data_IF_271146672552
#
_entry.id   IF_271146672552
#
_cell.length_a   1.000
_cell.length_b   1.000
_cell.length_c   1.000
_cell.angle_alpha   90.00
_cell.angle_beta   90.00
_cell.angle_gamma   90.00
#
_symmetry.space_group_name_H-M   'P 1'
#
loop_
_entity.id
_entity.type
_entity.pdbx_description
1 polymer ?
#
# COMPACT_ATOMS: atom_id res chain seq x y z
N UNK A 1 6.18 13.26 -19.31
CA UNK A 1 6.36 12.08 -18.63
C UNK A 1 5.77 11.11 -19.46
N UNK A 2 6.15 10.18 -20.28
CA UNK A 2 5.36 8.78 -20.39
C UNK A 2 5.58 7.35 -19.86
N UNK A 3 5.32 7.51 -18.90
CA UNK A 3 5.65 6.17 -17.34
C UNK A 3 5.09 5.31 -17.30
N UNK A 4 5.11 4.06 -17.04
CA UNK A 4 4.29 2.93 -16.51
C UNK A 4 5.21 2.32 -15.49
N UNK A 5 4.57 1.67 -14.17
CA UNK A 5 5.11 1.12 -12.89
C UNK A 5 5.66 2.04 -11.88
N UNK A 6 5.31 3.63 -12.30
CA UNK A 6 5.36 4.47 -11.17
C UNK A 6 4.00 4.07 -10.38
N UNK A 7 4.36 4.71 -9.18
CA UNK A 7 3.49 4.84 -8.34
C UNK A 7 3.33 6.33 -7.68
N UNK A 8 1.74 6.61 -7.24
CA UNK A 8 1.48 7.77 -6.97
C UNK A 8 0.55 8.35 -5.81
N UNK A 9 0.91 9.44 -4.82
CA UNK A 9 -0.01 9.15 -3.87
C UNK A 9 -0.50 10.55 -3.98
N UNK A 10 -1.38 11.39 -3.00
CA UNK A 10 -1.73 12.54 -2.75
C UNK A 10 -0.91 12.77 -1.63
N UNK A 11 -0.66 13.98 -0.97
CA UNK A 11 0.01 14.74 0.14
C UNK A 11 -0.45 15.86 0.64
N UNK A 12 -0.53 16.59 1.43
CA UNK A 12 -1.34 17.93 2.05
C UNK A 12 0.27 18.84 2.98
N UNK A 13 0.95 19.58 2.12
CA UNK A 13 2.04 20.12 2.62
C UNK A 13 1.59 22.21 2.57
N UNK A 14 1.53 22.29 4.17
CA UNK A 14 1.32 23.85 4.08
C UNK A 14 -0.10 24.08 3.11
N UNK A 15 -0.87 23.49 3.78
CA UNK A 15 -2.27 23.44 3.36
C UNK A 15 -2.49 23.39 2.64
N UNK A 16 -1.69 22.89 0.97
CA UNK A 16 -1.80 23.07 -0.34
C UNK A 16 -1.69 21.31 -0.85
N UNK A 17 -2.47 20.70 -1.74
CA UNK A 17 -2.63 19.40 -2.13
C UNK A 17 -1.78 19.08 -3.03
N UNK A 18 -0.97 18.14 -3.16
CA UNK A 18 -0.22 18.11 -4.32
C UNK A 18 -0.21 16.32 -4.75
N UNK A 19 -0.28 15.76 -5.60
CA UNK A 19 0.32 14.65 -6.33
C UNK A 19 1.54 14.78 -6.13
N UNK A 20 2.03 13.40 -5.38
CA UNK A 20 3.43 12.81 -5.75
C UNK A 20 3.65 11.69 -6.72
N UNK A 21 4.55 11.82 -8.25
CA UNK A 21 5.00 10.54 -8.87
C UNK A 21 6.19 10.23 -8.43
N UNK A 22 6.26 8.93 -8.21
CA UNK A 22 7.95 8.06 -8.10
C UNK A 22 7.91 7.00 -9.05
N UNK A 23 9.55 7.10 -9.51
CA UNK A 23 9.75 5.85 -10.45
C UNK A 23 9.24 5.73 -11.18
N UNK A 24 9.29 4.15 -11.49
CA UNK A 24 8.94 4.04 -13.26
C UNK A 24 9.05 3.23 -13.72
N UNK A 25 9.25 3.31 -15.09
CA UNK A 25 9.76 3.04 -16.40
C UNK A 25 9.24 3.54 -17.69
N UNK A 26 10.01 4.09 -18.72
CA UNK A 26 9.90 4.28 -19.87
C UNK A 26 10.20 4.36 -21.05
N UNK A 27 10.75 4.90 -22.31
CA UNK A 27 11.50 5.25 -23.31
C UNK A 27 12.93 6.06 -22.78
N UNK A 28 14.07 5.04 -22.97
CA UNK A 28 15.06 6.19 -22.81
C UNK A 28 15.23 7.57 -23.61
N UNK A 29 14.34 7.48 -24.83
CA UNK A 29 14.61 8.99 -25.34
C UNK A 29 13.36 9.74 -24.87
N UNK A 30 12.57 9.93 -23.43
CA UNK A 30 11.61 10.21 -23.49
C UNK A 30 12.02 11.66 -21.84
N UNK A 31 13.13 11.38 -21.44
CA UNK A 31 14.16 11.86 -20.54
C UNK A 31 14.81 13.08 -20.42
N UNK A 32 14.37 14.07 -20.90
CA UNK A 32 14.93 15.25 -21.24
C UNK A 32 14.62 16.62 -20.82
N UNK A 33 14.75 17.62 -19.80
CA UNK A 33 15.83 17.17 -18.77
C UNK A 33 15.96 15.86 -17.41
N UNK A 34 16.52 15.52 -17.27
CA UNK A 34 16.90 14.62 -16.34
C UNK A 34 17.18 15.25 -14.85
N UNK A 35 15.86 14.93 -14.01
CA UNK A 35 16.16 15.04 -12.91
C UNK A 35 17.48 15.87 -11.64
N UNK A 36 17.73 16.55 -11.36
CA UNK A 36 19.17 16.13 -10.39
C UNK A 36 19.02 15.14 -9.49
N UNK A 37 20.15 14.66 -9.40
CA UNK A 37 20.31 13.33 -7.96
C UNK A 37 19.79 12.53 -8.67
N UNK A 38 18.74 12.37 -9.49
CA UNK A 38 18.42 10.79 -10.14
C UNK A 38 19.06 10.14 -10.73
N UNK A 39 19.15 8.71 -10.17
CA UNK A 39 19.60 7.53 -11.01
C UNK A 39 19.32 7.11 -12.00
N UNK A 40 19.08 6.53 -13.73
CA UNK A 40 18.29 6.29 -13.77
C UNK A 40 19.15 4.73 -14.49
N UNK A 41 18.61 3.66 -14.95
CA UNK A 41 19.15 2.36 -15.23
C UNK A 41 18.38 2.10 -16.78
N UNK A 42 19.68 1.51 -17.51
CA UNK A 42 18.50 1.06 -19.16
C UNK A 42 18.95 -0.16 -19.76
N UNK A 43 17.98 -0.76 -20.28
CA UNK A 43 18.32 -2.03 -20.75
C UNK A 43 17.35 -1.70 -22.21
N UNK A 44 18.58 -1.98 -23.52
CA UNK A 44 17.76 -1.49 -25.02
C UNK A 44 16.92 -0.01 -24.89
N UNK A 45 15.86 0.32 -25.27
CA UNK A 45 14.85 1.10 -25.37
C UNK A 45 13.84 1.93 -24.26
N UNK A 46 14.19 0.58 -23.30
CA UNK A 46 13.77 1.21 -22.03
C UNK A 46 14.72 1.80 -21.05
N UNK A 47 14.14 2.34 -19.99
CA UNK A 47 15.01 3.70 -19.37
C UNK A 47 14.06 3.15 -17.34
N UNK A 48 14.44 2.70 -16.88
CA UNK A 48 13.97 3.16 -15.26
C UNK A 48 14.37 4.10 -14.50
N UNK A 49 13.95 4.77 -13.74
CA UNK A 49 14.37 5.90 -12.54
C UNK A 49 13.63 5.76 -11.37
N UNK A 50 14.27 6.90 -11.01
CA UNK A 50 14.08 6.65 -8.96
C UNK A 50 13.69 8.35 -9.30
N UNK A 51 13.37 8.78 -10.01
CA UNK A 51 12.81 10.76 -10.42
C UNK A 51 11.37 10.58 -9.32
N UNK A 52 11.37 11.81 -8.41
CA UNK A 52 10.35 11.95 -7.69
C UNK A 52 9.64 13.36 -8.15
N UNK A 53 8.46 13.40 -8.52
CA UNK A 53 8.31 14.92 -9.27
C UNK A 53 6.75 15.26 -8.23
N UNK A 54 6.14 16.38 -7.94
CA UNK A 54 5.42 16.94 -7.19
C UNK A 54 4.51 17.76 -8.24
N UNK A 55 3.18 17.37 -8.13
CA UNK A 55 2.51 18.35 -8.63
C UNK A 55 1.40 18.84 -7.96
N UNK A 56 1.61 20.03 -7.96
CA UNK A 56 0.76 20.81 -7.08
C UNK A 56 -0.49 21.33 -7.66
N UNK A 57 -1.76 20.56 -7.02
CA UNK A 57 -3.40 20.92 -7.84
C UNK A 57 -3.63 22.41 -7.90
N UNK A 58 -3.09 23.53 -6.72
CA UNK A 58 -3.76 24.65 -6.94
C UNK A 58 -3.23 25.74 -7.74
N UNK A 59 -1.83 25.11 -8.64
CA UNK A 59 -1.57 25.91 -9.61
C UNK A 59 -1.50 25.28 -10.76
N UNK A 60 -1.65 23.73 -10.83
CA UNK A 60 -1.83 22.86 -12.02
C UNK A 60 -0.20 22.37 -12.49
N UNK A 61 0.86 22.96 -11.77
CA UNK A 61 2.22 22.63 -11.78
C UNK A 61 3.44 21.43 -11.33
N UNK A 62 3.76 21.11 -12.26
CA UNK A 62 4.84 20.12 -12.07
C UNK A 62 6.03 20.68 -11.14
N UNK A 63 6.59 20.43 -10.37
CA UNK A 63 7.94 20.77 -9.56
C UNK A 63 8.62 19.49 -9.39
N UNK A 64 10.14 19.67 -9.76
CA UNK A 64 10.80 18.64 -8.86
C UNK A 64 11.81 18.80 -7.83
N UNK A 65 11.28 18.69 -6.75
CA UNK A 65 12.01 18.75 -5.39
C UNK A 65 13.50 17.98 -5.26
N UNK A 66 14.18 19.23 -4.39
CA UNK A 66 15.33 18.64 -3.69
C UNK A 66 15.38 17.43 -3.04
N UNK A 67 16.12 16.01 -3.56
CA UNK A 67 16.19 14.97 -2.85
C UNK A 67 16.88 14.84 -1.79
N UNK A 68 17.06 14.18 -0.94
CA UNK A 68 18.20 14.17 0.23
C UNK A 68 17.91 12.69 0.66
N UNK A 69 19.14 11.90 1.53
CA UNK A 69 19.16 11.09 2.02
C UNK A 69 18.96 9.47 1.15
N UNK A 70 18.44 8.81 1.60
CA UNK A 70 18.54 7.35 0.78
C UNK A 70 17.89 7.41 -0.04
N UNK A 71 17.81 7.94 -1.42
CA UNK A 71 17.05 8.19 -2.30
C UNK A 71 16.99 6.43 -3.37
N UNK A 72 15.65 5.88 -3.43
CA UNK A 72 15.69 4.82 -3.91
C UNK A 72 16.54 3.83 -5.69
N UNK A 73 16.72 3.15 -5.01
CA UNK A 73 17.56 2.84 -6.79
C UNK A 73 16.31 2.80 -7.68
N UNK A 74 16.76 3.37 -9.34
CA UNK A 74 15.67 3.62 -10.03
C UNK A 74 14.59 1.72 -10.11
N UNK A 75 13.44 2.11 -9.77
CA UNK A 75 12.72 1.39 -9.25
C UNK A 75 11.21 1.27 -9.84
N UNK A 76 10.68 0.01 -9.95
CA UNK A 76 9.17 0.17 -10.31
C UNK A 76 8.26 -1.06 -9.83
N UNK A 77 7.12 -0.86 -10.72
CA UNK A 77 6.08 -2.28 -9.48
C UNK A 77 6.86 -2.26 -8.20
N UNK A 78 6.70 -0.82 -7.08
CA UNK A 78 6.71 -1.16 -5.74
C UNK A 78 5.33 -0.90 -5.20
N UNK A 79 4.70 -0.89 -4.14
CA UNK A 79 3.90 -0.01 -3.77
C UNK A 79 4.11 1.33 -2.92
N UNK A 80 3.45 2.26 -2.81
CA UNK A 80 3.76 3.66 -2.05
C UNK A 80 2.57 4.03 -1.53
N UNK A 81 2.14 4.41 -0.57
CA UNK A 81 1.10 4.17 0.66
C UNK A 81 1.27 6.12 1.45
N UNK A 82 0.44 6.86 1.54
CA UNK A 82 0.49 7.76 2.18
C UNK A 82 0.32 7.61 3.92
N UNK A 83 1.35 8.01 4.49
CA UNK A 83 1.17 7.85 6.20
C UNK A 83 0.17 8.86 6.46
N UNK A 84 0.99 9.89 6.22
CA UNK A 84 0.60 11.11 6.76
C UNK A 84 0.18 12.28 5.79
N UNK A 85 0.32 13.38 6.18
CA UNK A 85 0.17 14.92 5.09
C UNK A 85 0.98 15.14 4.53
N UNK A 86 2.21 14.67 5.20
CA UNK A 86 3.54 15.28 4.71
C UNK A 86 4.41 13.58 4.31
N UNK A 87 3.85 12.21 4.84
CA UNK A 87 4.80 11.51 4.66
C UNK A 87 4.26 10.08 4.03
N UNK A 88 5.14 9.06 3.29
CA UNK A 88 4.85 8.12 2.57
C UNK A 88 5.83 7.25 2.86
N UNK A 89 4.89 5.61 2.31
CA UNK A 89 6.28 4.69 2.97
C UNK A 89 6.08 4.10 1.44
N UNK A 90 6.96 3.66 0.65
CA UNK A 90 7.18 2.56 -0.58
C UNK A 90 7.99 1.18 0.46
N UNK A 91 7.28 0.37 -0.28
CA UNK A 91 7.88 -1.00 -0.11
C UNK A 91 8.17 -1.83 -1.09
N UNK A 92 9.23 -2.75 -1.06
CA UNK A 92 9.44 -3.99 -2.82
C UNK A 92 9.60 -3.52 -4.06
N UNK A 93 9.05 -3.79 -4.66
CA UNK A 93 9.36 -3.24 -6.25
C UNK A 93 10.75 -4.11 -6.82
N UNK A 94 10.95 -4.02 -8.10
CA UNK A 94 11.90 -3.99 -8.98
C UNK A 94 12.58 -3.17 -9.58
N UNK A 95 14.22 -3.58 -9.71
CA UNK A 95 15.39 -2.74 -9.81
C UNK A 95 16.05 -2.90 -11.15
N UNK A 96 15.08 -3.82 -12.23
CA UNK A 96 15.79 -4.08 -13.27
C UNK A 96 16.37 -5.08 -13.66
N UNK A 97 17.21 -5.39 -12.21
CA UNK A 97 17.91 -6.90 -12.16
C UNK A 97 17.19 -7.69 -11.32
N UNK A 98 16.89 -7.09 -9.79
CA UNK A 98 16.24 -7.91 -8.84
C UNK A 98 15.36 -7.39 -7.87
N UNK A 99 14.03 -8.55 -7.48
CA UNK A 99 13.40 -7.71 -6.51
C UNK A 99 13.96 -7.37 -4.89
N UNK A 100 12.90 -6.49 -4.64
CA UNK A 100 13.22 -5.57 -3.48
C UNK A 100 12.45 -6.30 -2.17
N UNK A 101 13.06 -6.36 -0.65
CA UNK A 101 12.71 -5.44 -0.23
C UNK A 101 12.61 -4.74 1.25
N UNK A 102 13.32 -3.66 0.16
CA UNK A 102 13.53 -2.80 0.93
C UNK A 102 12.08 -1.41 1.67
N UNK A 103 12.01 -1.32 2.83
CA UNK A 103 11.85 -0.35 2.86
C UNK A 103 11.81 1.42 3.04
N UNK A 104 11.61 2.11 2.24
CA UNK A 104 11.95 4.03 2.11
C UNK A 104 10.26 5.07 2.86
N UNK A 105 10.67 5.16 3.42
CA UNK A 105 10.05 6.36 3.92
C UNK A 105 10.64 7.85 3.60
N UNK A 106 9.52 8.57 3.20
CA UNK A 106 9.86 9.52 2.32
C UNK A 106 8.78 11.03 3.47
N UNK A 107 9.80 11.67 3.62
CA UNK A 107 9.20 13.21 4.31
C UNK A 107 9.54 14.23 3.42
N UNK A 108 8.12 14.82 3.18
CA UNK A 108 7.61 16.23 1.96
C UNK A 108 7.76 17.33 2.51
N UNK A 109 7.93 18.08 1.69
CA UNK A 109 7.88 19.66 2.08
C UNK A 109 7.46 20.47 0.81
N UNK A 110 6.98 21.67 0.55
CA UNK A 110 7.03 21.99 -0.36
C UNK A 110 8.31 22.11 -1.50
N UNK A 111 9.25 22.03 -1.07
CA UNK A 111 10.89 22.19 -2.14
C UNK A 111 11.70 20.85 -2.28
N UNK A 112 11.53 20.15 -1.00
CA UNK A 112 12.18 18.96 -0.99
C UNK A 112 11.69 17.41 -0.34
N UNK A 113 12.30 16.46 -0.83
CA UNK A 113 11.74 15.09 0.07
C UNK A 113 13.46 14.53 0.44
N UNK A 114 12.65 14.59 2.19
CA UNK A 114 13.77 13.17 2.77
C UNK A 114 13.42 12.05 2.60
N UNK A 115 14.43 11.22 2.23
CA UNK A 115 14.13 9.59 2.04
C UNK A 115 15.00 8.99 3.21
N UNK A 116 14.37 8.08 3.96
CA UNK A 116 15.26 7.02 4.89
C UNK A 116 14.91 5.91 4.27
N UNK A 117 16.13 4.88 4.81
CA UNK A 117 15.88 3.36 4.10
C UNK A 117 16.02 2.52 5.43
N UNK A 118 15.17 1.72 5.09
CA UNK A 118 15.04 0.75 6.16
C UNK A 118 15.39 -0.89 5.32
N UNK A 119 16.68 -1.12 5.56
CA UNK A 119 16.77 -2.80 4.88
C UNK A 119 16.74 -4.21 6.21
N UNK A 120 16.60 -5.39 5.60
CA UNK A 120 16.32 -6.52 6.41
C UNK A 120 17.55 -6.65 7.36
N UNK A 121 17.25 -6.50 8.67
CA UNK A 121 18.75 -6.67 9.38
C UNK A 121 19.30 -7.69 9.74
N UNK A 122 19.20 -8.74 9.30
CA UNK A 122 19.05 -9.99 9.07
C UNK A 122 18.50 -11.17 10.31
N UNK A 123 19.32 -12.34 10.34
CA UNK A 123 19.00 -13.84 11.04
C UNK A 123 18.27 -13.73 12.02
N UNK A 124 17.77 -12.68 13.12
CA UNK A 124 16.81 -13.01 13.91
C UNK A 124 15.41 -12.14 14.19
N UNK A 125 15.16 -11.35 12.86
CA UNK A 125 13.72 -10.10 12.85
C UNK A 125 13.19 -10.72 11.75
N UNK A 126 11.82 -11.40 11.23
CA UNK A 126 11.00 -11.20 10.39
C UNK A 126 10.87 -10.35 9.86
N UNK A 127 11.01 -10.90 8.81
CA UNK A 127 11.53 -9.43 7.55
C UNK A 127 10.63 -10.42 5.77
N UNK A 128 9.75 -9.81 5.18
CA UNK A 128 8.86 -10.04 4.24
C UNK A 128 10.16 -10.73 3.07
N UNK A 129 9.68 -11.76 2.14
CA UNK A 129 10.79 -11.75 1.12
C UNK A 129 10.69 -10.29 0.01
N UNK A 130 11.99 -10.64 -0.95
CA UNK A 130 11.78 -9.84 -2.10
C UNK A 130 10.63 -9.62 -3.02
N UNK A 131 10.01 -9.01 -2.95
CA UNK A 131 8.74 -9.08 -3.91
C UNK A 131 8.46 -7.74 -5.01
N UNK A 132 7.53 -7.63 -6.14
CA UNK A 132 7.02 -6.84 -6.49
C UNK A 132 6.21 -7.16 -7.25
N UNK A 133 4.76 -6.30 -7.72
CA UNK A 133 3.37 -6.34 -7.89
C UNK A 133 2.72 -6.71 -7.26
N UNK A 134 2.80 -6.69 -6.01
CA UNK A 134 2.32 -6.61 -4.71
C UNK A 134 1.32 -5.64 -4.41
N UNK A 135 -0.02 -5.75 -3.36
CA UNK A 135 -0.45 -4.68 -3.30
C UNK A 135 -0.06 -4.27 -1.68
N UNK A 136 -0.44 -2.99 -1.26
CA UNK A 136 -0.40 -3.08 0.16
C UNK A 136 -1.44 -1.67 0.42
N UNK A 137 -1.96 -1.68 1.72
CA UNK A 137 -2.86 -0.36 2.45
C UNK A 137 -2.44 -0.20 3.52
N UNK A 138 -2.43 1.15 4.19
CA UNK A 138 -2.52 1.75 5.12
C UNK A 138 -3.83 1.19 6.22
N UNK A 139 -3.55 0.80 7.32
CA UNK A 139 -4.58 0.68 8.23
C UNK A 139 -4.70 1.68 9.32
N UNK A 140 -5.05 2.72 9.50
CA UNK A 140 -5.21 3.41 11.00
C UNK A 140 -6.23 2.45 11.98
N UNK A 141 -5.40 2.25 12.92
CA UNK A 141 -6.11 1.60 14.01
C UNK A 141 -5.93 2.92 15.12
N UNK A 142 -6.78 2.61 15.96
CA UNK A 142 -6.88 3.55 17.67
C UNK A 142 -5.00 3.62 17.72
N UNK A 143 -4.59 2.45 18.01
CA UNK A 143 -3.04 2.56 18.54
C UNK A 143 -2.05 3.15 17.74
N UNK A 144 -1.86 2.79 16.20
CA UNK A 144 -1.66 3.55 15.08
C UNK A 144 -1.20 3.38 13.91
N UNK A 145 -0.95 3.29 12.52
CA UNK A 145 -1.06 2.98 11.70
C UNK A 145 0.38 2.19 11.18
N UNK A 146 -0.41 1.15 10.36
CA UNK A 146 0.10 -0.12 9.87
C UNK A 146 -0.01 -0.12 8.26
N UNK A 147 1.26 -1.03 8.00
CA UNK A 147 1.17 -1.33 6.42
C UNK A 147 0.84 -3.09 6.27
N UNK A 148 -0.28 -2.98 5.74
CA UNK A 148 -0.60 -4.85 5.27
C UNK A 148 -0.25 -4.42 3.77
N UNK A 149 0.79 -6.01 3.63
CA UNK A 149 0.94 -6.09 2.10
C UNK A 149 0.82 -7.33 1.77
N UNK A 150 0.29 -7.72 0.73
CA UNK A 150 -0.21 -8.92 0.63
C UNK A 150 0.08 -9.22 -0.99
N UNK A 151 0.81 -10.69 -1.11
CA UNK A 151 0.85 -11.55 -2.34
C UNK A 151 2.37 -10.88 -3.24
N UNK A 152 2.18 -10.48 -4.56
CA UNK A 152 2.89 -10.50 -5.26
C UNK A 152 3.77 -11.18 -5.96
N UNK A 153 4.64 -10.81 -7.07
CA UNK A 153 5.48 -11.88 -7.52
C UNK A 153 6.51 -12.18 -6.76
N UNK A 154 7.28 -13.40 -6.57
CA UNK A 154 8.25 -14.01 -5.86
C UNK A 154 7.22 -14.72 -4.62
N UNK A 155 6.36 -14.51 -4.01
CA UNK A 155 5.74 -15.06 -2.60
C UNK A 155 4.22 -14.99 -2.61
N UNK A 156 3.90 -15.96 -2.11
CA UNK A 156 2.17 -15.94 -1.84
C UNK A 156 1.72 -15.87 -0.17
N UNK A 157 2.44 -14.77 0.39
CA UNK A 157 2.04 -14.59 2.06
C UNK A 157 1.32 -12.96 1.93
N UNK A 158 1.43 -13.08 3.67
CA UNK A 158 0.52 -11.72 3.57
C UNK A 158 1.19 -11.12 5.10
N UNK A 159 1.44 -9.89 5.07
CA UNK A 159 2.28 -9.13 6.18
C UNK A 159 2.07 -7.86 6.88
N UNK A 160 2.36 -7.54 7.89
CA UNK A 160 1.87 -6.36 8.63
C UNK A 160 3.13 -5.53 9.33
N UNK A 161 2.92 -5.15 8.40
CA UNK A 161 4.28 -3.65 9.47
C UNK A 161 3.83 -2.53 10.37
N UNK A 162 4.49 -2.85 11.48
CA UNK A 162 4.25 -1.82 12.53
C UNK A 162 5.38 -0.56 11.73
N UNK A 163 4.63 0.58 11.06
CA UNK A 163 5.60 1.59 10.68
C UNK A 163 6.26 2.60 11.91
N UNK A 164 5.90 2.81 12.74
CA UNK A 164 6.77 3.48 13.73
C UNK A 164 8.05 2.51 14.79
N UNK A 165 7.78 1.48 14.82
CA UNK A 165 8.62 0.37 15.19
C UNK A 165 9.68 0.01 14.19
N UNK A 166 9.02 0.23 12.80
CA UNK A 166 9.35 -0.77 12.05
C UNK A 166 9.80 -2.58 12.07
N UNK A 167 8.56 -3.10 12.46
CA UNK A 167 8.80 -4.04 13.14
C UNK A 167 7.62 -5.04 11.99
N UNK A 168 8.36 -6.17 11.66
CA UNK A 168 7.21 -6.89 10.55
C UNK A 168 6.59 -7.91 11.18
N UNK A 169 5.16 -8.07 10.89
CA UNK A 169 4.57 -9.72 12.10
C UNK A 169 4.11 -10.28 10.40
N UNK A 170 4.31 -11.33 10.18
CA UNK A 170 4.06 -11.80 9.09
C UNK A 170 2.31 -12.59 10.01
N UNK A 171 1.35 -12.33 9.43
CA UNK A 171 0.37 -13.38 9.19
C UNK A 171 -0.27 -14.32 8.68
N UNK A 172 -0.15 -15.43 9.21
CA UNK A 172 -0.55 -17.07 9.07
C UNK A 172 -2.08 -17.04 8.88
N UNK A 173 -1.92 -17.99 8.16
CA UNK A 173 -3.44 -18.48 7.93
C UNK A 173 -4.41 -17.89 7.05
N UNK A 174 -3.95 -17.11 6.26
CA UNK A 174 -4.88 -16.23 5.50
C UNK A 174 -4.56 -17.28 4.11
N UNK A 175 -5.82 -17.67 3.23
CA UNK A 175 -5.87 -18.47 2.43
C UNK A 175 -5.09 -17.94 1.04
N UNK A 176 -4.74 -18.73 0.11
CA UNK A 176 -4.29 -18.50 -0.81
C UNK A 176 -4.65 -17.86 -1.84
N UNK A 177 -6.24 -18.01 -1.70
CA UNK A 177 -7.62 -17.02 -2.86
C UNK A 177 -7.22 -15.69 -2.31
N UNK A 178 -6.31 -14.91 -1.22
CA UNK A 178 -5.81 -13.92 -1.39
C UNK A 178 -4.56 -13.83 -1.21
N UNK A 179 -3.66 -14.22 -0.79
CA UNK A 179 -2.22 -14.18 -0.78
C UNK A 179 -1.52 -14.79 -2.14
N UNK A 180 -2.09 -15.93 -3.09
CA UNK A 180 -1.59 -15.82 -4.25
C UNK A 180 -2.23 -14.88 -5.90
N UNK A 181 -1.51 -13.51 -5.34
CA UNK A 181 -2.32 -12.95 -6.39
C UNK A 181 -0.81 -11.84 -6.57
N UNK A 182 -1.12 -11.10 -7.84
CA UNK A 182 -0.17 -10.25 -8.24
C UNK A 182 -0.56 -9.35 -8.97
N UNK A 183 -0.91 -7.90 -8.99
CA UNK A 183 -1.28 -7.13 -9.70
C UNK A 183 -3.15 -6.82 -9.52
N UNK A 184 -3.19 -7.67 -8.06
CA UNK A 184 -4.44 -7.23 -7.52
C UNK A 184 -4.82 -5.75 -7.15
N UNK A 185 -5.53 -5.09 -6.74
CA UNK A 185 -6.15 -3.93 -6.26
C UNK A 185 -6.26 -4.32 -4.94
N UNK A 186 -6.06 -3.25 -3.82
CA UNK A 186 -6.09 -3.38 -2.30
C UNK A 186 -6.41 -2.27 -1.80
N UNK A 187 -7.85 -2.42 -1.13
CA UNK A 187 -8.51 -0.66 -0.44
C UNK A 187 -9.08 -0.87 0.98
N UNK A 188 -8.73 -0.16 2.10
CA UNK A 188 -9.29 -0.19 3.14
C UNK A 188 -10.22 0.06 3.34
N UNK A 189 -11.36 -0.42 4.03
CA UNK A 189 -12.68 0.34 4.66
C UNK A 189 -12.80 0.05 5.94
N UNK A 190 -13.28 1.78 6.33
CA UNK A 190 -13.19 1.31 8.06
C UNK A 190 -14.75 1.41 8.07
N UNK A 191 -15.23 0.27 9.53
CA UNK A 191 -16.65 0.45 9.74
C UNK A 191 -16.47 1.26 11.29
N UNK A 192 -15.08 0.76 11.88
CA UNK A 192 -15.24 1.54 13.15
C UNK A 192 -13.68 1.84 13.36
N UNK A 193 -13.94 1.82 15.13
CA UNK A 193 -11.74 2.54 15.03
C UNK A 193 -11.21 1.16 15.67
N UNK A 194 -12.09 0.13 15.15
CA UNK A 194 -11.16 -1.01 16.04
C UNK A 194 -11.44 -2.72 15.36
N UNK A 195 -12.45 -2.25 13.69
CA UNK A 195 -12.77 -3.10 12.49
C UNK A 195 -12.21 -2.88 11.55
N UNK A 196 -11.81 -2.74 10.76
CA UNK A 196 -11.19 -2.63 9.57
C UNK A 196 -11.94 -3.55 8.38
N UNK A 197 -11.89 -3.35 7.52
CA UNK A 197 -12.46 -4.24 5.99
C UNK A 197 -11.20 -3.86 4.96
N UNK A 198 -10.60 -4.82 4.67
CA UNK A 198 -9.79 -4.69 3.35
C UNK A 198 -10.34 -5.68 2.18
N UNK A 199 -10.50 -4.41 1.32
CA UNK A 199 -11.17 -5.46 -0.04
C UNK A 199 -10.06 -5.47 -1.21
N UNK A 200 -9.85 -6.54 -1.26
CA UNK A 200 -9.24 -7.32 -2.25
C UNK A 200 -9.83 -7.11 -3.52
N UNK A 201 -9.67 -7.27 -4.31
CA UNK A 201 -10.41 -7.06 -6.23
C UNK A 201 -9.56 -7.53 -7.55
N UNK A 202 -9.39 -8.56 -8.04
CA UNK A 202 -8.58 -9.15 -9.32
C UNK A 202 -7.55 -9.64 -8.90
N UNK A 203 -6.70 -9.51 -10.22
CA UNK A 203 -5.09 -9.98 -10.22
C UNK A 203 -5.07 -10.82 -10.98
N UNK A 204 -3.89 -11.50 -11.08
CA UNK A 204 -3.66 -12.82 -11.87
C UNK A 204 -2.94 -13.69 -10.42
N UNK A 205 -3.36 -14.99 -10.55
CA UNK A 205 -2.77 -16.27 -9.94
C UNK A 205 -1.12 -16.51 -10.33
N UNK A 206 -0.73 -17.65 -9.30
CA UNK A 206 0.82 -17.83 -10.27
C UNK A 206 0.43 -18.44 -11.04
N UNK A 207 -0.23 -19.45 -11.29
CA UNK A 207 -0.42 -19.67 -12.28
C UNK A 207 -0.86 -19.26 -13.76
N UNK A 208 -0.71 -17.88 -13.79
CA UNK A 208 -1.18 -16.77 -14.78
C UNK A 208 -2.54 -16.84 -15.13
N UNK A 209 -3.37 -17.43 -14.60
CA UNK A 209 -4.91 -17.14 -14.58
C UNK A 209 -5.48 -15.79 -14.37
N UNK A 210 -6.16 -15.32 -15.01
CA UNK A 210 -6.68 -13.91 -14.56
C UNK A 210 -7.85 -14.10 -13.28
N UNK A 211 -7.79 -13.64 -12.18
CA UNK A 211 -9.01 -13.39 -11.11
C UNK A 211 -9.66 -12.32 -11.45
N UNK A 212 -10.58 -12.65 -11.09
CA UNK A 212 -12.06 -11.42 -11.21
C UNK A 212 -12.86 -11.34 -10.23
N UNK A 213 -12.55 -12.22 -9.14
CA UNK A 213 -13.30 -12.25 -7.86
C UNK A 213 -12.83 -11.07 -7.00
N UNK A 214 -13.76 -10.96 -5.61
CA UNK A 214 -13.84 -10.03 -4.29
C UNK A 214 -13.52 -10.92 -3.20
N UNK A 215 -12.32 -10.72 -2.66
CA UNK A 215 -11.85 -10.91 -1.26
C UNK A 215 -11.96 -9.57 -0.08
N UNK A 216 -13.04 -10.40 1.31
CA UNK A 216 -12.99 -9.46 2.01
C UNK A 216 -12.03 -9.60 3.43
N UNK A 217 -11.44 -8.82 3.83
CA UNK A 217 -10.14 -9.53 5.17
C UNK A 217 -10.66 -8.50 6.42
N UNK A 218 -11.83 -9.52 7.07
CA UNK A 218 -11.74 -8.60 8.66
C UNK A 218 -10.42 -8.80 9.25
N UNK A 219 -10.19 -7.12 9.87
CA UNK A 219 -8.89 -7.09 10.82
C UNK A 219 -9.98 -6.50 11.90
N UNK A 220 -9.16 -6.83 13.11
CA UNK A 220 -10.17 -6.42 14.25
C UNK A 220 -8.63 -5.72 15.72
N UNK A 221 -8.77 -4.47 15.49
CA UNK A 221 -7.86 -3.94 17.06
C UNK A 221 -8.68 -4.64 18.34
N UNK A 222 -8.32 -5.63 19.15
CA UNK A 222 -8.67 -5.87 20.33
C UNK A 222 -7.95 -5.41 21.37
N UNK A 223 -6.65 -5.66 21.48
CA UNK A 223 -5.50 -5.33 22.12
C UNK A 223 -4.71 -4.34 22.02
N UNK A 224 -4.52 -3.62 21.08
CA UNK A 224 -3.84 -3.12 20.64
C UNK A 224 -2.80 -3.34 19.60
N UNK A 225 -2.70 -5.17 19.16
CA UNK A 225 -2.12 -5.52 18.09
C UNK A 225 -3.85 -5.85 16.87
N UNK A 226 -3.52 -5.37 15.67
CA UNK A 226 -4.13 -5.90 14.83
C UNK A 226 -4.35 -7.82 14.36
N UNK A 227 -5.53 -8.15 14.29
CA UNK A 227 -5.69 -9.49 13.82
C UNK A 227 -6.53 -10.05 12.83
N UNK A 228 -6.20 -10.51 12.01
CA UNK A 228 -7.28 -11.46 10.83
C UNK A 228 -8.46 -12.19 11.64
N UNK A 229 -9.83 -11.42 11.32
CA UNK A 229 -10.62 -12.22 12.37
C UNK A 229 -11.43 -13.03 11.44
N UNK A 230 -11.29 -13.15 10.07
CA UNK A 230 -11.97 -13.59 8.92
C UNK A 230 -11.42 -12.98 7.19
N UNK A 231 -11.97 -13.86 6.32
CA UNK A 231 -11.51 -13.45 5.17
C UNK A 231 -12.87 -14.25 4.83
N UNK A 232 -13.56 -13.49 3.88
CA UNK A 232 -14.94 -13.68 3.08
C UNK A 232 -14.95 -13.70 1.69
N UNK A 233 -15.43 -14.35 1.01
CA UNK A 233 -16.03 -14.42 -0.34
C UNK A 233 -17.12 -12.48 -0.46
N UNK A 234 -17.54 -12.80 -1.59
CA UNK A 234 -18.40 -11.41 -1.40
C UNK A 234 -20.05 -11.98 -1.42
N UNK A 235 -20.47 -13.44 -1.16
CA UNK A 235 -21.68 -13.74 -0.89
C UNK A 235 -21.99 -14.35 0.49
N UNK A 236 -20.87 -14.37 1.52
CA UNK A 236 -20.60 -14.46 2.78
C UNK A 236 -20.37 -13.48 3.34
N UNK A 237 -19.71 -12.22 2.25
CA UNK A 237 -19.83 -10.98 3.36
C UNK A 237 -21.21 -10.35 3.46
N UNK A 238 -22.38 -10.34 2.16
CA UNK A 238 -23.36 -9.88 1.99
C UNK A 238 -24.45 -10.50 2.79
N UNK A 239 -24.39 -12.05 2.91
CA UNK A 239 -24.83 -12.70 4.27
C UNK A 239 -24.71 -12.23 5.52
N UNK A 240 -23.78 -12.09 5.80
CA UNK A 240 -23.02 -11.59 7.28
C UNK A 240 -23.27 -9.91 7.70
N UNK A 241 -23.31 -9.06 6.43
CA UNK A 241 -23.87 -8.15 6.61
C UNK A 241 -25.87 -8.08 6.76
N UNK A 242 -26.12 -8.16 5.80
CA UNK A 242 -27.74 -8.80 6.25
C UNK A 242 -27.99 -9.23 7.75
N UNK A 243 -27.67 -10.10 7.89
CA UNK A 243 -27.64 -10.84 9.30
C UNK A 243 -27.75 -9.75 10.21
N UNK A 244 -25.99 -8.61 10.35
CA UNK A 244 -26.23 -7.80 11.57
C UNK A 244 -27.23 -6.62 11.30
N UNK A 245 -27.70 -6.35 10.20
CA UNK A 245 -28.42 -5.23 9.92
C UNK A 245 -30.10 -6.18 10.58
N UNK A 246 -30.76 -7.17 9.58
CA UNK A 246 -31.64 -8.00 10.56
C UNK A 246 -31.63 -7.55 12.18
N UNK A 247 -30.43 -8.17 12.90
CA UNK A 247 -30.47 -8.33 14.36
C UNK A 247 -30.47 -6.86 14.94
N UNK A 248 -30.34 -5.51 14.12
CA UNK A 248 -29.99 -4.28 14.94
C UNK A 248 -31.17 -3.44 14.88
N UNK A 249 -32.42 -4.02 13.59
CA UNK A 249 -33.83 -3.82 13.28
C UNK A 249 -34.62 -4.50 14.23
N UNK A 250 -33.70 -6.04 14.83
CA UNK A 250 -34.87 -6.52 15.81
C UNK A 250 -34.72 -5.70 17.42
N UNK A 251 -33.35 -5.47 17.82
CA UNK A 251 -33.05 -4.71 19.04
C UNK A 251 -33.75 -3.20 19.39
N UNK A 252 -33.26 -2.65 18.13
CA UNK A 252 -34.71 -1.21 17.95
C UNK A 252 -36.02 -1.31 18.13
N UNK A 253 -36.62 -2.59 17.49
CA UNK A 253 -37.91 -3.19 17.63
C UNK A 253 -37.95 -3.16 19.50
N UNK A 254 -37.63 -3.97 19.86
CA UNK A 254 -37.55 -4.59 21.33
C UNK A 254 -37.17 -3.61 22.17
N UNK A 255 -36.59 -2.30 21.84
CA UNK A 255 -36.11 -1.43 23.33
C UNK A 255 -37.69 -0.72 22.90
N UNK A 256 -37.82 0.10 21.92
CA UNK A 256 -39.00 0.55 21.89
C UNK A 256 -40.48 0.17 22.24
N UNK A 257 -40.39 -0.58 22.48
CA UNK A 257 -41.44 -1.42 23.32
C UNK A 257 -41.59 -1.95 24.85
N UNK A 258 -40.24 -1.85 25.00
CA UNK A 258 -40.08 -1.80 26.54
C UNK A 258 -40.21 -0.42 26.71
N UNK A 259 -39.70 0.93 26.66
CA UNK A 259 -39.99 2.13 26.04
C UNK A 259 -41.96 2.68 26.77
N UNK A 260 -42.93 1.78 26.38
CA UNK A 260 -44.05 2.18 26.29
C UNK A 260 -44.66 1.42 26.81
N UNK A 261 -44.14 0.53 27.65
CA UNK A 261 -44.85 -0.34 29.22
C UNK A 261 -43.80 0.60 30.60
#
# INVERSE_FOLDING_TARGET
MVKTGSSMIAIKVKDEDYLVVIGGYGSSSNNTPPQPSAQYSKDGDIQWCNEIHMYRLKTGEWTSPTVTGDRPPPIYNFTLTSITNTTAILFGGYDGHRMSNDVYVFEFTDTSVKCTKFSNPGRSVQWPKERSLHSSVLINCSSRPHLLVVGGLGTSDCWLLNINKMEWKELTNIPDSVTDRLRNSLSVWNETQTTHWIIEFGGIGSDYSSISDTRFIEMISSTGDLVVQSVLDINEYQKRRIQGINTYMYMYMYQTRVSLM
#
